data_IF_062889734298
#
_entry.id   IF_062889734298
#
_cell.length_a   1.000
_cell.length_b   1.000
_cell.length_c   1.000
_cell.angle_alpha   90.00
_cell.angle_beta   90.00
_cell.angle_gamma   90.00
#
_symmetry.space_group_name_H-M   'P 1'
#
loop_
_entity.id
_entity.type
_entity.pdbx_description
1 polymer ?
#
# COMPACT_ATOMS: atom_id res chain seq x y z
N UNK A 1 -22.49 -8.81 39.02
CA UNK A 1 -22.79 -9.21 37.86
C UNK A 1 -21.54 -8.00 37.20
N UNK A 2 -21.19 -9.49 36.66
CA UNK A 2 -19.88 -9.28 35.59
C UNK A 2 -20.31 -8.15 34.23
N UNK A 3 -19.59 -7.22 33.73
CA UNK A 3 -18.97 -7.29 32.56
C UNK A 3 -17.30 -7.51 32.20
N UNK A 4 -17.76 -8.43 31.41
CA UNK A 4 -16.08 -9.48 31.32
C UNK A 4 -15.32 -8.46 30.86
N UNK A 5 -13.93 -7.76 31.28
CA UNK A 5 -12.96 -7.41 30.85
C UNK A 5 -12.27 -8.18 29.73
N UNK A 6 -12.31 -7.67 28.49
CA UNK A 6 -12.08 -8.62 26.73
C UNK A 6 -10.80 -7.98 27.17
N UNK A 7 -9.93 -9.04 28.06
CA UNK A 7 -8.21 -8.93 28.05
C UNK A 7 -7.86 -9.05 26.43
N UNK A 8 -7.61 -8.23 25.51
CA UNK A 8 -7.07 -7.65 24.34
C UNK A 8 -5.34 -8.78 24.39
N UNK A 9 -5.56 -10.42 24.36
CA UNK A 9 -4.72 -11.03 24.08
C UNK A 9 -3.66 -10.63 22.62
N UNK A 10 -2.62 -9.71 22.81
CA UNK A 10 -1.63 -9.26 21.98
C UNK A 10 -1.27 -10.63 21.67
N UNK A 11 -1.19 -11.71 21.23
CA UNK A 11 -0.96 -12.53 20.96
C UNK A 11 0.25 -13.08 19.59
N UNK A 12 1.64 -12.64 20.06
CA UNK A 12 2.69 -12.84 18.68
C UNK A 12 2.69 -14.29 18.30
N UNK A 13 2.17 -14.28 17.52
CA UNK A 13 2.61 -15.86 17.23
C UNK A 13 3.37 -15.89 15.81
N UNK A 14 4.64 -15.59 15.21
CA UNK A 14 4.52 -15.04 13.68
C UNK A 14 4.85 -16.04 13.22
N UNK A 15 4.41 -17.38 13.19
CA UNK A 15 4.50 -18.64 11.98
C UNK A 15 3.27 -19.52 11.84
N UNK A 16 2.68 -18.79 10.40
CA UNK A 16 1.45 -19.77 10.11
C UNK A 16 0.11 -18.69 9.70
N UNK A 17 0.36 -17.69 10.09
CA UNK A 17 -0.41 -16.79 9.90
C UNK A 17 -0.45 -16.26 7.93
N UNK A 18 -0.14 -16.93 7.27
CA UNK A 18 0.35 -16.13 5.92
C UNK A 18 -1.09 -15.93 5.40
N UNK A 19 -1.24 -14.98 4.38
CA UNK A 19 -2.94 -14.88 4.04
C UNK A 19 -2.92 -15.38 2.26
N UNK A 20 -3.53 -15.84 1.60
CA UNK A 20 -3.40 -16.42 0.93
C UNK A 20 -3.34 -15.75 -0.49
N UNK A 21 -2.66 -16.26 -1.86
CA UNK A 21 -3.47 -15.75 -3.14
C UNK A 21 -4.34 -14.47 -3.71
N UNK A 22 -5.71 -15.13 -3.03
CA UNK A 22 -7.02 -15.01 -3.11
C UNK A 22 -6.84 -13.15 -2.47
N UNK A 23 -6.63 -13.58 -1.37
CA UNK A 23 -6.87 -12.21 -0.32
C UNK A 23 -5.44 -10.85 -0.93
N UNK A 24 -4.45 -11.40 -0.95
CA UNK A 24 -3.66 -10.56 -1.52
C UNK A 24 -3.86 -9.70 -3.00
N UNK A 25 -4.51 -10.41 -4.26
CA UNK A 25 -5.35 -10.21 -4.89
C UNK A 25 -5.84 -9.26 -5.20
N UNK A 26 -7.40 -9.84 -4.25
CA UNK A 26 -8.47 -8.64 -4.23
C UNK A 26 -8.19 -7.37 -3.32
N UNK A 27 -7.61 -7.45 -2.63
CA UNK A 27 -7.06 -6.25 -1.52
C UNK A 27 -6.43 -5.47 -2.44
N UNK A 28 -5.98 -5.60 -3.46
CA UNK A 28 -4.55 -4.78 -4.21
C UNK A 28 -5.56 -3.94 -5.70
N UNK A 29 -6.51 -4.84 -6.11
CA UNK A 29 -7.54 -4.40 -6.65
C UNK A 29 -8.43 -3.18 -6.33
N UNK A 30 -8.98 -3.75 -5.35
CA UNK A 30 -9.46 -3.07 -4.50
C UNK A 30 -9.01 -1.38 -3.93
N UNK A 31 -7.59 -1.26 -3.63
CA UNK A 31 -6.82 -0.44 -3.80
C UNK A 31 -6.42 0.41 -4.56
N UNK A 32 -6.35 0.10 -5.93
CA UNK A 32 -5.90 0.58 -7.29
C UNK A 32 -7.49 1.18 -7.27
N UNK A 33 -8.25 0.97 -7.58
CA UNK A 33 -9.79 1.42 -7.41
C UNK A 33 -10.20 2.55 -6.79
N UNK A 34 -10.18 2.45 -5.27
CA UNK A 34 -10.15 3.30 -4.71
C UNK A 34 -9.67 3.99 -3.34
N UNK A 35 -8.71 3.80 -3.86
CA UNK A 35 -7.82 4.34 -2.73
C UNK A 35 -8.33 5.51 -1.86
N UNK A 36 -9.17 6.64 -2.91
CA UNK A 36 -9.64 7.44 -1.66
C UNK A 36 -10.74 7.39 -1.14
N UNK A 37 -11.31 6.14 -1.21
CA UNK A 37 -12.22 5.82 -0.19
C UNK A 37 -11.50 5.07 0.91
N UNK A 38 -10.28 4.91 0.94
CA UNK A 38 -9.53 3.80 2.07
C UNK A 38 -9.16 4.85 2.89
N UNK A 39 -9.08 4.04 4.06
CA UNK A 39 -8.64 4.93 5.45
C UNK A 39 -7.77 4.10 6.64
N UNK A 40 -6.71 4.44 7.43
CA UNK A 40 -6.08 3.39 8.09
C UNK A 40 -6.40 2.32 9.10
N UNK A 41 -7.97 3.30 9.49
CA UNK A 41 -8.85 2.62 10.40
C UNK A 41 -8.87 1.06 9.67
N UNK A 42 -9.55 -0.14 10.34
CA UNK A 42 -10.03 -1.12 10.08
C UNK A 42 -11.59 -1.62 9.86
N UNK A 43 -12.10 -0.43 11.01
CA UNK A 43 -13.93 -0.84 10.75
C UNK A 43 -14.57 0.18 9.10
N UNK A 44 -13.90 1.19 9.50
CA UNK A 44 -14.14 1.95 7.93
C UNK A 44 -14.36 0.99 6.74
N UNK A 45 -12.78 0.16 6.96
CA UNK A 45 -12.40 -0.37 5.43
C UNK A 45 -12.95 -1.81 5.37
N UNK A 46 -13.54 -2.12 6.69
CA UNK A 46 -14.49 -3.03 6.79
C UNK A 46 -15.85 -3.12 6.02
N UNK A 47 -16.67 -1.97 6.55
CA UNK A 47 -17.49 -1.56 5.53
C UNK A 47 -17.57 -1.32 4.16
N UNK A 48 -16.33 -0.48 3.94
CA UNK A 48 -15.73 -0.29 2.64
C UNK A 48 -15.94 -1.57 1.41
N UNK A 49 -15.38 -2.55 2.02
CA UNK A 49 -15.04 -3.43 1.74
C UNK A 49 -16.48 -4.46 0.93
N UNK A 50 -17.75 -4.20 2.08
CA UNK A 50 -18.67 -4.85 1.78
C UNK A 50 -19.47 -3.74 1.44
N UNK A 51 -19.41 -2.42 1.37
CA UNK A 51 -19.90 -1.99 -0.21
C UNK A 51 -19.29 -2.48 -1.70
N UNK A 52 -17.78 -2.77 -1.84
CA UNK A 52 -17.55 -2.29 -2.94
C UNK A 52 -17.74 -3.70 -3.94
N UNK A 53 -17.47 -4.89 -2.95
CA UNK A 53 -17.34 -6.32 -3.12
C UNK A 53 -18.67 -7.39 -2.34
N UNK A 54 -19.25 -8.24 -3.74
CA UNK A 54 -20.23 -8.66 -2.82
C UNK A 54 -19.24 -10.12 -2.29
N UNK A 55 -18.59 -10.17 -1.10
CA UNK A 55 -18.13 -11.36 -0.21
C UNK A 55 -18.70 -12.19 0.38
N UNK A 56 -19.28 -13.41 0.25
CA UNK A 56 -19.64 -14.41 0.67
C UNK A 56 -19.36 -14.69 2.09
N UNK A 57 -18.25 -14.48 2.50
CA UNK A 57 -17.95 -15.29 3.70
C UNK A 57 -17.11 -14.33 4.63
N UNK A 58 -17.78 -13.65 5.77
CA UNK A 58 -17.30 -12.76 6.77
C UNK A 58 -16.02 -13.36 7.08
N UNK A 59 -15.23 -14.02 7.02
CA UNK A 59 -14.03 -14.31 7.65
C UNK A 59 -13.03 -13.90 6.51
N UNK A 60 -13.03 -14.44 4.88
CA UNK A 60 -12.50 -13.70 3.70
C UNK A 60 -12.12 -12.41 4.09
N UNK A 61 -14.06 -11.15 4.30
CA UNK A 61 -14.30 -10.05 4.44
C UNK A 61 -13.15 -9.35 5.15
N UNK A 62 -13.05 -10.20 6.58
CA UNK A 62 -12.02 -8.73 7.43
C UNK A 62 -10.26 -9.30 7.15
N UNK A 63 -10.40 -10.98 6.54
CA UNK A 63 -8.87 -10.88 6.12
C UNK A 63 -8.50 -9.66 4.98
N UNK A 64 -9.22 -9.25 3.93
CA UNK A 64 -9.17 -8.24 2.48
C UNK A 64 -9.21 -7.22 3.45
N UNK A 65 -10.03 -6.87 4.29
CA UNK A 65 -9.68 -5.32 4.95
C UNK A 65 -8.70 -5.35 6.02
N UNK A 66 -8.41 -6.39 6.71
CA UNK A 66 -7.16 -6.22 7.41
C UNK A 66 -5.62 -6.52 7.05
N UNK A 67 -5.76 -6.96 5.14
CA UNK A 67 -5.01 -7.18 4.36
C UNK A 67 -4.80 -5.80 3.92
N UNK A 68 -6.29 -4.91 3.64
CA UNK A 68 -5.44 -3.27 3.16
C UNK A 68 -5.48 -2.39 3.91
N UNK A 69 -5.74 -2.48 5.27
CA UNK A 69 -4.59 -1.86 6.32
C UNK A 69 -3.06 -1.89 6.47
N UNK A 70 -3.04 -3.27 6.05
CA UNK A 70 -1.50 -2.94 6.30
C UNK A 70 -0.86 -2.34 5.03
N UNK A 71 -1.58 -2.99 4.00
CA UNK A 71 -1.11 -1.81 2.66
C UNK A 71 -1.11 -0.71 2.68
N UNK A 72 -1.93 0.16 3.33
CA UNK A 72 -1.94 1.10 3.81
C UNK A 72 -0.94 2.28 4.31
N UNK A 73 -0.18 1.44 5.79
CA UNK A 73 0.43 1.65 6.41
C UNK A 73 1.93 1.22 5.84
N UNK A 74 2.12 0.47 4.76
CA UNK A 74 3.40 0.57 4.04
C UNK A 74 3.48 1.85 3.09
N UNK A 75 2.27 1.84 2.60
CA UNK A 75 2.42 3.26 1.58
C UNK A 75 2.99 4.55 2.02
N UNK A 76 2.63 5.07 3.35
CA UNK A 76 2.87 5.27 3.65
C UNK A 76 4.86 5.72 4.13
N UNK A 77 5.30 4.87 4.33
CA UNK A 77 6.63 4.42 4.63
C UNK A 77 7.33 4.68 3.16
N UNK A 78 6.61 4.37 2.07
CA UNK A 78 7.55 4.21 0.35
C UNK A 78 6.24 3.67 -0.51
N UNK A 79 7.04 3.72 -1.83
CA UNK A 79 6.81 2.99 -2.98
C UNK A 79 6.29 1.59 -2.54
N UNK A 80 4.69 0.78 -2.56
CA UNK A 80 4.70 -0.74 -2.74
C UNK A 80 4.77 -0.69 -3.91
N UNK A 81 5.89 -2.05 -4.09
CA UNK A 81 5.64 -3.20 -5.08
C UNK A 81 4.43 -3.90 -5.42
N UNK A 82 4.10 -3.26 -6.94
CA UNK A 82 2.69 -4.23 -7.46
C UNK A 82 1.40 -3.45 -6.83
N UNK A 83 1.69 -1.97 -6.69
CA UNK A 83 0.25 -1.50 -6.91
C UNK A 83 0.57 0.07 -7.53
N UNK A 84 -0.15 0.29 -8.66
CA UNK A 84 -0.29 1.02 -9.46
C UNK A 84 -1.44 2.27 -8.74
N UNK A 85 -0.43 2.91 -8.53
CA UNK A 85 -1.56 4.66 -7.82
C UNK A 85 -0.90 5.12 -8.69
N UNK A 86 -1.79 5.59 -9.93
CA UNK A 86 -2.25 6.66 -10.61
C UNK A 86 -1.28 8.11 -10.91
N UNK A 87 -1.72 8.05 -9.21
CA UNK A 87 -1.42 9.48 -8.92
C UNK A 87 0.22 9.52 -8.27
N UNK A 88 1.02 8.60 -8.27
CA UNK A 88 2.40 8.24 -8.10
C UNK A 88 3.13 8.35 -9.57
N UNK A 89 2.07 7.82 -10.52
CA UNK A 89 2.60 7.90 -11.83
C UNK A 89 3.15 9.31 -12.24
N UNK A 90 2.25 10.23 -12.27
CA UNK A 90 2.14 11.48 -12.39
C UNK A 90 3.20 12.13 -11.45
N UNK A 91 3.10 12.30 -9.84
CA UNK A 91 4.54 12.61 -9.76
C UNK A 91 5.50 12.52 -9.84
N UNK A 92 5.77 10.92 -10.44
CA UNK A 92 7.36 10.24 -10.69
C UNK A 92 7.51 11.22 -11.88
N UNK A 93 6.69 11.38 -13.17
CA UNK A 93 6.74 11.83 -14.10
C UNK A 93 7.46 13.86 -14.11
N UNK A 94 6.61 14.11 -13.32
CA UNK A 94 7.48 15.59 -12.95
C UNK A 94 8.84 15.52 -12.58
N UNK A 95 9.26 14.53 -11.81
CA UNK A 95 10.40 14.90 -11.53
C UNK A 95 11.67 14.38 -12.40
N UNK A 96 11.04 13.28 -13.30
CA UNK A 96 12.10 12.62 -14.41
C UNK A 96 12.08 13.51 -15.59
N UNK A 97 11.46 14.93 -15.86
CA UNK A 97 10.84 15.80 -16.76
C UNK A 97 11.99 16.67 -16.16
N UNK A 98 12.61 16.64 -15.11
CA UNK A 98 13.45 17.34 -14.07
C UNK A 98 15.00 17.97 -15.18
N UNK A 99 15.01 18.93 -16.04
CA UNK A 99 16.01 19.16 -16.84
C UNK A 99 16.53 20.33 -16.14
N UNK A 100 17.97 19.69 -15.58
CA UNK A 100 18.78 21.00 -14.88
C UNK A 100 19.30 22.56 -15.85
N UNK A 101 19.36 23.53 -15.26
CA UNK A 101 19.77 24.71 -16.05
C UNK A 101 21.00 24.41 -16.51
N UNK A 102 21.83 23.69 -16.31
CA UNK A 102 23.07 23.25 -16.43
C UNK A 102 23.42 21.88 -17.05
N UNK A 103 23.72 21.75 -17.91
CA UNK A 103 24.43 20.01 -18.37
C UNK A 103 25.42 19.78 -17.90
N UNK A 104 25.50 18.53 -17.67
CA UNK A 104 26.78 17.93 -16.88
C UNK A 104 27.57 18.02 -18.33
N UNK A 105 27.41 17.87 -19.32
CA UNK A 105 28.39 18.12 -20.36
C UNK A 105 29.07 19.50 -20.94
N UNK A 106 28.50 20.50 -20.30
CA UNK A 106 28.86 22.11 -20.62
C UNK A 106 29.92 22.37 -19.56
N UNK A 107 31.17 21.71 -19.97
CA UNK A 107 32.13 21.65 -19.46
C UNK A 107 33.67 22.31 -19.93
N UNK A 108 34.00 23.64 -20.23
CA UNK A 108 34.68 24.45 -21.12
C UNK A 108 36.44 23.12 -20.93
N UNK A 109 36.69 22.66 -20.00
CA UNK A 109 37.56 21.57 -19.99
C UNK A 109 37.44 20.32 -19.56
N UNK A 110 37.39 19.17 -21.06
CA UNK A 110 37.45 17.90 -21.11
C UNK A 110 38.84 17.60 -20.18
N UNK A 111 38.62 16.67 -18.54
CA UNK A 111 40.48 15.93 -18.61
C UNK A 111 39.97 14.95 -18.93
N UNK A 112 40.62 14.45 -19.71
CA UNK A 112 41.09 12.88 -20.16
C UNK A 112 42.04 12.03 -19.58
N UNK A 113 41.93 11.21 -18.67
CA UNK A 113 43.37 10.38 -18.37
C UNK A 113 43.54 9.66 -19.54
N UNK A 114 45.25 9.87 -19.74
CA UNK A 114 45.57 8.93 -20.69
C UNK A 114 46.41 7.18 -20.18
N UNK A 115 45.40 6.51 -20.71
CA UNK A 115 45.62 4.88 -20.43
C UNK A 115 47.33 4.85 -20.11
#
# INVERSE_FOLDING_TARGET
>A
FHPVVWVCLSSSSTMGRVRTKLVKKAARVIIEKYFARLTLDFDTNKKVTEEVAQIPSKRVRNQIAGFITHLMKRVQRGPVRGISLKLQEEERERRMDFIPERSILDLDVIHVDTD
#
